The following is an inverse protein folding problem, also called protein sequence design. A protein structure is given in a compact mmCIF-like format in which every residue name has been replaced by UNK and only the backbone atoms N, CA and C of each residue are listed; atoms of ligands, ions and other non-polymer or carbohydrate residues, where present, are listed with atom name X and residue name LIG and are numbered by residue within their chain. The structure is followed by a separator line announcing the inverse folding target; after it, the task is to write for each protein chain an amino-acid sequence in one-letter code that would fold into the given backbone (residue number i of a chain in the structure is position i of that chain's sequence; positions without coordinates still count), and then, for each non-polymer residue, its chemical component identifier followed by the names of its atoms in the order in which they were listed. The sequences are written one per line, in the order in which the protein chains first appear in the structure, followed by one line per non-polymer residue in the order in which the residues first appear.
data_IF_552451783362
#
_entry.id   IF_552451783362
#
_cell.length_a   1.000
_cell.length_b   1.000
_cell.length_c   1.000
_cell.angle_alpha   90.00
_cell.angle_beta   90.00
_cell.angle_gamma   90.00
#
_symmetry.space_group_name_H-M   'P 1'
#
loop_
_entity.id
_entity.type
_entity.pdbx_description
1 polymer ?
#
# COMPACT_ATOMS: atom_id res chain seq x y z
N UNK A 1 -23.17 1.54 17.65
CA UNK A 1 -22.60 0.54 16.45
C UNK A 1 -23.01 -0.81 16.79
N UNK A 2 -24.06 -1.72 17.14
CA UNK A 2 -23.22 -3.00 16.93
C UNK A 2 -22.59 -4.03 16.29
N UNK A 3 -22.54 -5.56 16.75
CA UNK A 3 -21.65 -6.06 16.48
C UNK A 3 -22.29 -6.55 15.19
N UNK A 4 -23.38 -7.25 14.83
CA UNK A 4 -24.42 -7.34 13.81
C UNK A 4 -24.34 -6.62 12.77
N UNK A 5 -24.80 -5.35 12.66
CA UNK A 5 -24.82 -3.97 11.93
C UNK A 5 -23.59 -3.99 11.32
N UNK A 6 -22.41 -4.06 12.20
CA UNK A 6 -21.18 -3.91 11.85
C UNK A 6 -20.94 -4.55 10.97
N UNK A 7 -20.84 -6.13 11.47
CA UNK A 7 -20.45 -7.12 10.03
C UNK A 7 -21.80 -7.56 8.92
N UNK A 8 -22.55 -6.94 9.25
CA UNK A 8 -23.41 -7.04 8.04
C UNK A 8 -22.96 -5.84 6.86
N UNK A 9 -22.56 -4.70 7.69
CA UNK A 9 -22.26 -3.47 6.99
C UNK A 9 -20.64 -3.66 5.85
N UNK A 10 -19.73 -4.19 6.96
CA UNK A 10 -18.61 -4.45 6.46
C UNK A 10 -18.67 -5.44 4.85
N UNK A 11 -19.48 -6.85 5.81
CA UNK A 11 -19.68 -7.46 4.74
C UNK A 11 -20.20 -7.40 3.49
N UNK A 12 -20.84 -5.94 3.50
CA UNK A 12 -21.78 -5.63 2.09
C UNK A 12 -20.60 -4.73 1.42
N UNK A 13 -19.62 -3.86 2.26
CA UNK A 13 -18.52 -3.18 1.51
C UNK A 13 -17.40 -4.10 1.23
N UNK A 14 -17.10 -5.46 1.41
CA UNK A 14 -16.36 -6.23 1.04
C UNK A 14 -16.56 -6.78 -0.42
N UNK A 15 -17.96 -7.47 -0.66
CA UNK A 15 -18.34 -7.69 -1.58
C UNK A 15 -18.19 -6.92 -2.97
N UNK A 16 -18.24 -5.78 -2.39
CA UNK A 16 -17.96 -4.65 -3.64
C UNK A 16 -16.48 -4.37 -3.57
N UNK A 17 -15.55 -5.30 -2.73
CA UNK A 17 -14.29 -4.97 -3.13
C UNK A 17 -13.75 -3.97 -2.27
N UNK A 18 -14.50 -3.23 -1.47
CA UNK A 18 -13.39 -2.87 0.11
C UNK A 18 -13.37 -3.30 0.81
N UNK A 19 -12.08 -3.88 1.47
CA UNK A 19 -11.56 -4.67 2.21
C UNK A 19 -10.28 -3.92 3.59
N UNK A 20 -9.81 -2.91 2.70
CA UNK A 20 -9.44 -1.54 3.08
C UNK A 20 -10.26 -0.59 4.09
N UNK A 21 -10.15 0.10 5.29
CA UNK A 21 -11.16 1.09 5.84
C UNK A 21 -10.28 2.48 6.43
N UNK A 22 -10.08 3.56 5.76
CA UNK A 22 -9.47 4.76 7.13
C UNK A 22 -10.62 4.70 7.37
N UNK A 23 -9.86 5.55 8.93
CA UNK A 23 -10.61 5.70 10.24
C UNK A 23 -11.71 6.61 9.40
N UNK A 24 -11.43 7.45 8.50
CA UNK A 24 -12.56 8.70 8.13
C UNK A 24 -14.03 7.87 7.26
N UNK A 25 -13.19 6.99 6.88
CA UNK A 25 -14.34 5.79 5.92
C UNK A 25 -15.38 5.40 7.02
N UNK A 26 -14.58 4.70 8.10
CA UNK A 26 -15.59 4.14 9.46
C UNK A 26 -16.86 5.46 10.02
N UNK A 27 -15.99 6.37 10.14
CA UNK A 27 -16.72 8.03 10.48
C UNK A 27 -17.74 7.93 9.46
N UNK A 28 -17.45 7.64 8.92
CA UNK A 28 -18.62 8.43 7.26
C UNK A 28 -19.99 6.46 7.15
N UNK A 29 -19.63 5.70 7.68
CA UNK A 29 -19.88 4.56 7.35
C UNK A 29 -21.08 4.39 8.22
N UNK A 30 -20.53 4.85 10.03
CA UNK A 30 -21.45 4.44 11.52
C UNK A 30 -21.34 6.24 11.90
N UNK A 31 -21.85 6.83 10.60
CA UNK A 31 -21.97 8.07 11.24
C UNK A 31 -22.91 8.45 12.28
N UNK A 32 -23.68 7.55 12.58
CA UNK A 32 -24.62 7.66 14.12
C UNK A 32 -24.35 7.29 15.21
N UNK A 33 -23.21 7.14 15.26
CA UNK A 33 -21.78 6.75 16.19
C UNK A 33 -21.31 8.39 16.31
N UNK A 34 -21.35 8.39 17.72
CA UNK A 34 -20.44 9.84 18.24
C UNK A 34 -18.86 8.76 18.27
N UNK A 35 -17.96 9.93 18.02
CA UNK A 35 -16.71 9.59 17.98
C UNK A 35 -15.89 8.65 18.71
N UNK A 36 -16.13 9.15 19.90
CA UNK A 36 -15.45 8.27 21.32
C UNK A 36 -15.98 6.85 21.11
N UNK A 37 -17.46 6.70 20.59
CA UNK A 37 -17.77 5.58 20.75
C UNK A 37 -17.39 4.91 19.57
N UNK A 38 -17.51 5.42 18.34
CA UNK A 38 -17.05 3.84 17.00
C UNK A 38 -15.98 3.60 17.58
N UNK A 39 -14.59 4.94 18.62
CA UNK A 39 -13.28 4.42 18.40
C UNK A 39 -13.61 2.99 19.52
N UNK A 40 -14.30 2.92 20.57
CA UNK A 40 -14.22 1.92 21.18
C UNK A 40 -15.26 0.90 20.61
N UNK A 41 -15.86 1.02 19.69
CA UNK A 41 -16.81 -0.32 18.82
C UNK A 41 -15.32 -0.65 17.72
N UNK A 42 -14.85 0.27 17.01
CA UNK A 42 -13.51 -0.34 16.24
C UNK A 42 -12.53 -1.12 17.07
N UNK A 43 -12.22 -0.58 18.30
CA UNK A 43 -11.35 -1.54 19.34
C UNK A 43 -12.33 -3.03 20.06
N UNK A 44 -13.34 -2.62 19.83
CA UNK A 44 -14.10 -4.11 20.15
C UNK A 44 -14.07 -5.06 19.02
N UNK A 45 -14.29 -4.70 17.73
CA UNK A 45 -14.29 -5.19 16.32
C UNK A 45 -12.29 -6.21 16.01
N UNK A 46 -11.75 -5.19 16.27
CA UNK A 46 -10.44 -5.83 16.69
C UNK A 46 -9.98 -7.03 17.56
N UNK A 47 -10.84 -6.54 18.98
CA UNK A 47 -10.67 -7.56 19.90
C UNK A 47 -11.30 -8.74 19.52
N UNK A 48 -12.38 -8.90 18.82
CA UNK A 48 -13.56 -9.90 18.09
C UNK A 48 -12.33 -10.10 16.59
N UNK A 49 -11.32 -9.91 16.12
CA UNK A 49 -10.84 -10.64 14.88
C UNK A 49 -11.24 -10.06 13.54
N UNK A 50 -12.42 -9.52 13.47
CA UNK A 50 -13.04 -8.83 12.45
C UNK A 50 -12.42 -7.64 12.06
N UNK A 51 -11.99 -6.84 12.48
CA UNK A 51 -10.81 -5.84 11.94
C UNK A 51 -9.59 -6.20 12.74
N UNK A 52 -8.11 -6.22 11.46
CA UNK A 52 -7.23 -5.85 11.98
C UNK A 52 -6.52 -4.54 11.72
N UNK A 53 -5.92 -3.86 12.30
CA UNK A 53 -5.21 -2.84 12.12
C UNK A 53 -3.76 -2.79 11.77
N UNK A 54 -4.18 -2.34 10.28
CA UNK A 54 -2.75 -1.99 9.69
C UNK A 54 -1.65 -1.44 10.09
N UNK A 55 -2.12 -0.40 10.41
CA UNK A 55 -1.56 1.33 10.99
C UNK A 55 -1.99 1.68 11.74
N UNK A 56 -1.49 3.09 12.08
CA UNK A 56 -2.77 4.30 12.46
C UNK A 56 -3.54 4.59 11.51
N UNK A 57 -5.09 4.70 12.44
CA UNK A 57 -6.34 4.68 11.36
C UNK A 57 -6.58 4.00 9.91
N UNK A 58 -5.99 2.76 10.00
CA UNK A 58 -5.75 2.26 8.83
C UNK A 58 -6.38 0.70 9.27
N UNK A 59 -7.37 0.10 8.74
CA UNK A 59 -8.04 -1.29 9.36
C UNK A 59 -8.55 -1.66 8.15
N UNK A 60 -7.58 -3.38 8.03
CA UNK A 60 -8.59 -4.01 7.06
C UNK A 60 -9.72 -5.17 7.81
N UNK A 61 -10.23 -5.42 6.84
CA UNK A 61 -11.37 -6.79 7.33
C UNK A 61 -11.13 -8.27 6.96
N UNK A 62 -11.05 -8.31 8.24
CA UNK A 62 -10.52 -9.92 8.29
C UNK A 62 -10.65 -10.91 7.62
N UNK A 63 -11.89 -11.56 7.32
CA UNK A 63 -12.87 -12.44 6.82
C UNK A 63 -12.66 -12.71 5.43
N UNK A 64 -12.07 -11.43 4.49
CA UNK A 64 -12.32 -11.87 3.28
C UNK A 64 -10.22 -11.96 2.76
N UNK A 65 -9.74 -11.92 3.48
CA UNK A 65 -8.33 -11.56 3.24
C UNK A 65 -8.07 -9.63 2.32
N UNK A 66 -6.78 -9.67 1.96
CA UNK A 66 -5.97 -8.59 0.90
C UNK A 66 -5.90 -9.24 -0.81
N UNK A 67 -6.10 -10.22 -0.57
CA UNK A 67 -5.59 -10.83 -2.05
C UNK A 67 -3.94 -11.27 -2.18
N UNK A 68 -3.71 -11.44 -3.63
CA UNK A 68 -2.26 -11.78 -3.47
C UNK A 68 -1.29 -10.80 -3.69
N UNK A 69 -1.73 -9.07 -3.37
CA UNK A 69 -0.72 -7.94 -3.46
C UNK A 69 -1.28 -7.34 -2.48
N UNK A 70 -1.00 -7.86 -1.27
CA UNK A 70 -1.72 -7.29 0.16
C UNK A 70 -0.80 -5.62 0.13
N UNK A 71 0.88 -5.62 0.42
CA UNK A 71 1.32 -4.63 0.49
C UNK A 71 1.19 -3.02 -0.33
N UNK A 72 0.78 -3.95 -2.03
CA UNK A 72 0.03 -2.85 -2.94
C UNK A 72 -1.00 -2.15 -2.45
N UNK A 73 -1.65 -3.31 -2.22
CA UNK A 73 -3.26 -2.93 -1.89
C UNK A 73 -3.84 -1.86 -0.66
N UNK A 74 -2.56 -2.21 0.51
CA UNK A 74 -2.77 -1.06 1.98
C UNK A 74 -1.86 0.39 1.31
N UNK A 75 -0.66 0.51 0.54
CA UNK A 75 0.04 1.15 0.19
C UNK A 75 -1.12 2.10 -0.68
N UNK A 76 -1.71 1.89 -1.25
CA UNK A 76 -2.95 2.39 -2.08
C UNK A 76 -3.99 3.28 -1.38
N UNK A 77 -4.47 2.92 0.09
CA UNK A 77 -4.83 2.65 0.98
C UNK A 77 -4.41 4.25 1.67
N UNK A 78 -2.62 3.78 2.28
CA UNK A 78 -2.43 4.56 2.98
C UNK A 78 -1.91 6.08 2.12
N UNK A 79 -2.31 5.96 0.97
CA UNK A 79 -2.07 7.09 0.25
C UNK A 79 -3.32 7.20 -1.00
N UNK A 80 -4.27 7.26 -0.27
CA UNK A 80 -5.82 7.43 -1.43
C UNK A 80 -5.35 9.31 -2.13
N UNK A 81 -5.41 9.04 -3.46
CA UNK A 81 -5.63 10.22 -4.04
C UNK A 81 -4.47 10.75 -4.85
N UNK A 82 -3.29 9.95 -4.11
CA UNK A 82 -2.47 9.88 -5.07
C UNK A 82 -1.64 9.59 -5.96
N UNK A 83 -0.85 9.55 -6.69
CA UNK A 83 -0.09 8.94 -7.79
C UNK A 83 0.44 7.72 -6.82
N UNK A 84 0.80 6.87 -6.58
CA UNK A 84 1.49 5.10 -6.48
C UNK A 84 1.99 4.47 -7.45
N UNK A 85 3.40 4.43 -7.40
CA UNK A 85 4.05 2.90 -8.51
C UNK A 85 5.11 2.45 -7.48
N UNK A 86 5.05 1.17 -7.58
CA UNK A 86 6.57 0.65 -7.47
C UNK A 86 7.32 0.86 -8.60
N UNK A 87 8.62 1.26 -7.29
CA UNK A 87 9.71 1.55 -7.89
C UNK A 87 11.09 1.13 -6.94
N UNK A 88 12.02 1.59 -7.28
CA UNK A 88 13.46 1.37 -6.41
C UNK A 88 13.88 0.24 -5.87
N UNK A 89 14.23 -0.56 -5.37
CA UNK A 89 14.24 -1.84 -5.11
C UNK A 89 13.44 -3.18 -5.48
N UNK A 90 12.44 -2.62 -5.14
CA UNK A 90 10.94 -3.04 -5.61
C UNK A 90 10.83 -3.56 -7.05
N UNK A 91 11.03 -2.46 -7.80
CA UNK A 91 10.68 -2.81 -8.80
C UNK A 91 12.19 -3.05 -9.76
N UNK A 92 13.63 -2.83 -9.74
CA UNK A 92 14.16 -3.22 -9.99
C UNK A 92 14.26 -5.24 -9.37
N UNK A 93 14.00 -5.43 -7.75
CA UNK A 93 14.00 -6.78 -7.92
C UNK A 93 13.31 -7.17 -9.13
N UNK A 94 12.04 -7.42 -9.61
CA UNK A 94 10.92 -7.74 -10.31
C UNK A 94 12.04 -7.76 -11.76
N UNK A 95 12.92 -6.81 -12.24
CA UNK A 95 13.39 -7.06 -13.39
C UNK A 95 14.69 -7.88 -13.15
N UNK A 96 14.54 -8.81 -11.64
CA UNK A 96 15.96 -9.25 -12.03
C UNK A 96 17.03 -8.77 -11.30
N UNK A 97 17.30 -7.27 -11.22
CA UNK A 97 18.43 -6.50 -11.09
C UNK A 97 19.02 -5.94 -10.22
N UNK A 98 18.08 -6.80 -8.97
CA UNK A 98 18.37 -6.73 -7.19
C UNK A 98 18.62 -8.11 -7.20
N UNK A 99 19.28 -8.92 -6.35
CA UNK A 99 18.83 -10.18 -5.59
C UNK A 99 18.22 -10.57 -4.34
N UNK A 100 19.12 -8.93 -3.41
CA UNK A 100 19.07 -9.05 -2.20
C UNK A 100 18.13 -8.66 -1.78
N UNK A 101 16.87 -8.12 -1.63
CA UNK A 101 15.78 -7.55 -1.39
C UNK A 101 14.99 -8.64 0.12
N UNK A 102 14.40 -8.01 1.44
CA UNK A 102 13.36 -8.68 2.20
C UNK A 102 12.11 -8.69 0.96
N UNK A 103 11.91 -9.94 1.45
CA UNK A 103 10.36 -10.57 0.61
C UNK A 103 9.56 -10.02 1.21
N UNK A 104 9.69 -9.51 2.66
CA UNK A 104 8.10 -9.08 2.98
C UNK A 104 8.21 -7.23 3.18
N UNK A 105 9.01 -6.64 2.47
CA UNK A 105 8.93 -5.38 1.87
C UNK A 105 8.87 -4.59 0.34
N UNK A 106 7.89 -3.90 0.70
CA UNK A 106 7.60 -2.88 -0.83
C UNK A 106 8.25 -1.92 -0.70
N UNK A 107 8.70 -1.28 -1.62
CA UNK A 107 9.29 0.08 -2.35
C UNK A 107 8.86 0.66 -2.76
N UNK A 108 7.78 1.88 -2.64
CA UNK A 108 7.12 2.63 -3.76
C UNK A 108 7.66 4.24 -3.93
N UNK A 109 7.18 4.85 -4.53
CA UNK A 109 6.97 5.94 -4.68
C UNK A 109 5.90 6.53 -5.08
N UNK A 110 5.42 8.14 -4.49
CA UNK A 110 4.39 8.61 -4.45
C UNK A 110 4.00 9.78 -4.70
N UNK A 111 3.02 10.83 -5.36
CA UNK A 111 2.62 12.05 -4.75
C UNK A 111 2.77 12.89 -3.65
N UNK A 112 2.17 11.78 -2.72
CA UNK A 112 1.89 12.03 -1.15
C UNK A 112 3.06 11.82 -0.17
N UNK A 113 2.83 11.70 0.84
CA UNK A 113 4.02 12.35 2.12
C UNK A 113 4.90 10.81 1.93
N UNK A 114 6.33 11.05 2.01
CA UNK A 114 7.30 9.69 2.66
C UNK A 114 6.53 9.56 3.89
N UNK A 115 7.15 7.68 3.93
CA UNK A 115 7.10 7.21 5.22
C UNK A 115 6.95 6.00 5.43
N UNK A 116 7.68 5.06 6.39
CA UNK A 116 7.85 3.90 6.26
C UNK A 116 6.44 3.13 7.39
N UNK A 117 6.13 2.06 6.91
CA UNK A 117 4.83 1.80 7.76
C UNK A 117 5.00 0.26 7.75
N UNK A 118 5.35 -0.11 9.21
CA UNK A 118 4.82 -1.81 9.40
C UNK A 118 3.93 -2.17 9.58
N UNK A 119 3.27 -3.09 8.77
CA UNK A 119 2.00 -3.77 8.70
C UNK A 119 1.96 -5.60 9.23
N UNK A 120 1.35 -6.29 9.34
CA UNK A 120 1.10 -7.42 9.62
C UNK A 120 1.58 -8.58 8.57
N UNK A 121 1.35 -7.99 7.41
CA UNK A 121 1.70 -8.00 6.10
C UNK A 121 3.00 -7.92 5.59
N UNK A 122 4.09 -6.80 6.12
CA UNK A 122 5.35 -6.69 5.95
C UNK A 122 5.36 -5.15 6.00
N UNK A 123 6.89 -4.84 5.43
CA UNK A 123 6.87 -2.80 5.41
C UNK A 123 6.62 -2.77 4.12
N UNK A 124 6.26 -1.47 4.02
CA UNK A 124 5.90 -0.56 3.16
C UNK A 124 6.56 1.01 3.61
N UNK A 125 7.72 0.70 2.59
CA UNK A 125 8.05 1.83 1.88
C UNK A 125 8.17 3.27 0.89
N UNK A 126 7.43 4.56 1.17
CA UNK A 126 6.63 5.50 0.47
C UNK A 126 7.91 6.62 0.38
N UNK A 127 8.45 6.84 -0.71
CA UNK A 127 9.28 7.53 -0.92
C UNK A 127 8.33 8.98 -1.64
N UNK A 128 8.86 10.22 -1.53
CA UNK A 128 7.61 11.64 -2.06
C UNK A 128 8.71 12.03 -3.57
N UNK A 129 7.36 11.86 -4.56
CA UNK A 129 8.16 12.42 -6.17
C UNK A 129 7.12 13.64 -6.31
N UNK A 130 8.12 14.63 -7.15
CA UNK A 130 7.29 15.65 -7.69
C UNK A 130 6.90 15.46 -8.75
N UNK A 131 6.85 14.92 -9.31
CA UNK A 131 6.98 14.65 -10.86
C UNK A 131 5.38 14.52 -11.02
N UNK A 132 4.94 14.97 -12.43
CA UNK A 132 3.68 15.55 -13.03
C UNK A 132 3.38 14.20 -13.02
N UNK A 133 1.65 13.91 -13.44
CA UNK A 133 1.05 12.79 -13.45
C UNK A 133 0.98 12.41 -14.68
N UNK A 134 1.67 12.84 -15.69
CA UNK A 134 2.02 12.69 -17.12
C UNK A 134 3.48 11.78 -16.99
N UNK A 135 4.26 12.33 -16.55
CA UNK A 135 6.25 11.60 -16.51
C UNK A 135 5.74 10.31 -15.76
N UNK A 136 4.85 9.99 -14.75
CA UNK A 136 4.80 8.79 -13.95
C UNK A 136 4.16 7.97 -14.78
N UNK A 137 2.57 8.67 -15.89
CA UNK A 137 2.32 7.26 -16.68
C UNK A 137 3.46 7.16 -18.11
N UNK A 138 4.14 7.93 -18.37
CA UNK A 138 5.12 7.74 -18.83
C UNK A 138 6.49 6.56 -18.86
N UNK A 139 6.57 6.95 -17.60
CA UNK A 139 7.85 5.96 -16.64
C UNK A 139 7.25 4.98 -16.21
N UNK A 140 6.48 4.27 -16.02
CA UNK A 140 5.39 3.27 -15.73
C UNK A 140 4.99 2.47 -16.16
N UNK A 141 4.63 1.08 -16.61
CA UNK A 141 4.10 0.32 -17.09
C UNK A 141 2.72 -0.01 -16.25
N UNK A 142 1.64 -0.68 -16.24
CA UNK A 142 0.85 -1.76 -15.94
C UNK A 142 1.35 -3.11 -15.32
N UNK A 143 1.09 -3.62 -14.11
CA UNK A 143 2.18 -4.17 -13.44
C UNK A 143 0.98 -5.42 -13.28
N UNK A 144 0.93 -7.05 -12.61
CA UNK A 144 -0.04 -7.93 -12.11
C UNK A 144 -0.75 -7.12 -11.01
N UNK A 145 0.02 -6.42 -10.17
CA UNK A 145 -0.78 -6.18 -9.42
C UNK A 145 -1.38 -4.86 -9.28
N UNK A 146 -1.94 -4.05 -8.00
CA UNK A 146 -2.68 -3.08 -8.08
C UNK A 146 -2.39 -1.68 -8.17
N UNK A 147 -0.88 -1.62 -8.17
CA UNK A 147 0.37 -0.83 -8.74
C UNK A 147 0.62 -0.83 -10.21
N UNK A 148 0.98 0.11 -10.57
CA UNK A 148 1.23 0.41 -11.92
C UNK A 148 3.39 0.06 -11.31
N UNK A 149 4.22 -0.28 -11.97
CA UNK A 149 5.39 -0.33 -11.78
C UNK A 149 6.40 0.53 -13.17
N UNK A 150 7.29 1.16 -12.02
CA UNK A 150 8.55 1.54 -12.44
C UNK A 150 8.90 0.99 -13.94
N UNK A 151 9.31 1.68 -14.79
CA UNK A 151 10.53 1.12 -16.05
C UNK A 151 11.73 1.23 -15.59
N UNK A 152 12.53 0.40 -15.86
CA UNK A 152 14.09 0.24 -15.35
C UNK A 152 14.86 0.93 -15.28
N UNK A 153 14.61 1.91 -16.09
CA UNK A 153 15.46 3.07 -16.23
C UNK A 153 14.58 3.93 -15.33
N UNK A 154 13.36 4.36 -15.27
CA UNK A 154 13.06 5.04 -14.10
C UNK A 154 13.36 4.49 -12.69
N UNK A 155 13.45 3.48 -12.70
CA UNK A 155 13.64 2.76 -11.01
C UNK A 155 15.26 3.03 -11.13
N UNK A 156 15.99 3.24 -11.97
CA UNK A 156 17.09 2.90 -11.12
C UNK A 156 17.65 4.40 -11.30
N UNK A 157 16.71 5.46 -12.15
CA UNK A 157 16.97 7.08 -11.18
C UNK A 157 16.41 7.19 -10.46
N UNK A 158 14.85 6.67 -9.79
CA UNK A 158 14.59 6.96 -8.74
C UNK A 158 15.56 6.26 -7.17
N UNK A 159 16.07 4.97 -7.44
CA UNK A 159 16.98 4.69 -6.92
C UNK A 159 18.21 5.79 -6.49
N UNK A 160 18.90 6.13 -7.85
CA UNK A 160 20.19 7.15 -7.58
C UNK A 160 19.83 7.89 -6.99
N UNK A 161 18.68 8.53 -7.32
CA UNK A 161 18.28 9.91 -6.69
C UNK A 161 17.61 10.20 -5.07
N UNK A 162 17.66 8.86 -4.30
CA UNK A 162 17.28 8.52 -3.10
C UNK A 162 18.87 8.06 -2.33
N UNK A 163 19.64 7.88 -3.00
CA UNK A 163 21.25 7.88 -2.66
C UNK A 163 21.36 6.62 -2.14
N UNK A 164 20.70 5.54 -1.85
CA UNK A 164 21.17 3.82 -1.65
C UNK A 164 21.21 2.82 -2.37
N UNK A 165 21.65 1.88 -1.76
CA UNK A 165 21.70 0.54 -1.93
C UNK A 165 22.02 0.33 -3.61
N UNK A 166 22.95 1.42 -4.87
CA UNK A 166 23.24 1.29 -5.66
C UNK A 166 24.09 0.53 -5.69
N UNK A 167 24.61 -0.04 -4.85
CA UNK A 167 25.65 -1.57 -5.31
C UNK A 167 25.27 -2.65 -5.22
N UNK A 168 24.04 -2.79 -5.02
CA UNK A 168 23.19 -4.03 -4.82
C UNK A 168 23.03 -4.38 -6.78
N UNK A 169 22.79 -2.89 -7.68
CA UNK A 169 22.53 -2.96 -8.40
C UNK A 169 23.56 -4.29 -9.51
N UNK A 170 22.74 -4.89 -10.45
CA UNK A 170 23.70 -5.98 -11.33
C UNK A 170 23.77 -5.00 -12.37
N UNK A 171 24.70 -3.84 -12.92
CA UNK A 171 24.96 -2.88 -13.68
C UNK A 171 25.20 -3.35 -14.91
N UNK A 172 25.80 -4.90 -14.95
CA UNK A 172 26.22 -5.71 -16.32
C UNK A 172 24.99 -6.09 -16.87
N UNK A 173 24.32 -6.53 -16.09
CA UNK A 173 22.84 -7.39 -16.40
C UNK A 173 21.45 -6.43 -17.12
N UNK A 174 21.70 -4.77 -16.26
CA UNK A 174 21.14 -3.81 -16.93
C UNK A 174 21.37 -3.34 -18.40
N UNK A 175 22.54 -3.55 -18.86
CA UNK A 175 22.66 -3.36 -20.09
C UNK A 175 21.74 -4.18 -21.08
N UNK A 176 21.67 -5.47 -20.41
CA UNK A 176 21.64 -6.59 -21.58
C UNK A 176 20.08 -7.33 -21.24
N UNK A 177 19.56 -5.90 -20.79
CA UNK A 177 17.74 -6.89 -20.52
C UNK A 177 17.19 -5.66 -20.64
#
# INVERSE_FOLDING_TARGET
MDRITAINTLDKFSKMGKRIFLLRDLEVIFADDLPRTLQKSIDRLINAGLLVRITKGVYAYARDGLGSYPLETIAINIRRGEYNYVSLESALSQYGLISQIPIDRLTIMSTGRSGEFETPWGVIEITHTSREPSEILKGTLENRGPLRIARKETALRDLKRVGRNMHLVQMEEFAHA
#
